data_IF_979105297047
#
_entry.id   IF_979105297047
#
_cell.length_a   1.000
_cell.length_b   1.000
_cell.length_c   1.000
_cell.angle_alpha   90.00
_cell.angle_beta   90.00
_cell.angle_gamma   90.00
#
_symmetry.space_group_name_H-M   'P 1'
#
loop_
_entity.id
_entity.type
_entity.pdbx_description
1 polymer ?
#
# COMPACT_ATOMS: atom_id res chain seq x y z
N UNK A 1 16.89 -12.98 13.53
CA UNK A 1 15.08 -11.90 13.99
C UNK A 1 14.47 -12.27 15.10
N UNK A 2 14.23 -11.44 16.00
CA UNK A 2 13.20 -11.48 17.44
C UNK A 2 11.80 -11.43 17.11
N UNK A 3 11.37 -12.52 18.12
CA UNK A 3 9.73 -12.62 17.47
C UNK A 3 8.74 -11.57 17.23
N UNK A 4 9.02 -10.55 18.32
CA UNK A 4 8.75 -8.62 17.59
C UNK A 4 8.89 -8.29 16.06
N UNK A 5 10.24 -8.97 15.85
CA UNK A 5 10.52 -7.62 14.53
C UNK A 5 9.59 -8.86 13.25
N UNK A 6 9.01 -10.34 13.22
CA UNK A 6 8.25 -10.75 12.67
C UNK A 6 6.92 -10.18 12.98
N UNK A 7 6.57 -9.95 14.06
CA UNK A 7 5.18 -9.70 14.62
C UNK A 7 4.61 -8.86 13.67
N UNK A 8 5.61 -7.61 13.48
CA UNK A 8 5.10 -6.13 13.36
C UNK A 8 5.46 -6.26 11.51
N UNK A 9 6.04 -7.23 11.33
CA UNK A 9 6.64 -7.30 9.67
C UNK A 9 5.31 -8.11 9.17
N UNK A 10 4.55 -9.61 9.66
CA UNK A 10 3.45 -10.13 9.51
C UNK A 10 1.97 -8.85 9.65
N UNK A 11 2.28 -8.37 10.71
CA UNK A 11 1.53 -7.09 10.52
C UNK A 11 1.01 -6.08 9.75
N UNK A 12 2.31 -5.90 9.09
CA UNK A 12 2.34 -4.87 8.05
C UNK A 12 2.15 -5.57 6.09
N UNK A 13 2.41 -6.61 6.20
CA UNK A 13 2.28 -7.01 5.19
C UNK A 13 0.52 -7.30 4.66
N UNK A 14 0.01 -7.75 5.55
CA UNK A 14 -1.62 -7.76 5.03
C UNK A 14 -2.68 -6.57 4.88
N UNK A 15 -2.16 -4.85 5.54
CA UNK A 15 -2.13 -4.14 5.27
C UNK A 15 -1.79 -3.61 3.78
N UNK A 16 -0.69 -3.77 3.92
CA UNK A 16 0.24 -3.06 2.71
C UNK A 16 -0.35 -3.88 1.40
N UNK A 17 -0.71 -4.92 0.87
CA UNK A 17 -1.25 -5.57 0.46
C UNK A 17 -2.49 -5.56 -0.20
N UNK A 18 -3.27 -4.72 0.78
CA UNK A 18 -4.93 -4.63 0.68
C UNK A 18 -4.54 -3.09 0.18
N UNK A 19 -4.09 -2.62 0.89
CA UNK A 19 -3.74 -0.44 0.63
C UNK A 19 -3.01 -0.55 -0.58
N UNK A 20 -2.24 -1.41 -1.05
CA UNK A 20 -1.75 -1.25 -2.43
C UNK A 20 -2.55 -1.85 -3.44
N UNK A 21 -3.61 -2.73 -3.34
CA UNK A 21 -4.29 -2.83 -4.42
C UNK A 21 -5.45 -1.99 -4.94
N UNK A 22 -6.30 -1.65 -3.30
CA UNK A 22 -7.24 -0.56 -3.35
C UNK A 22 -6.75 1.01 -4.05
N UNK A 23 -6.04 1.56 -4.12
CA UNK A 23 -4.67 2.77 -4.10
C UNK A 23 -4.63 2.67 -5.77
N UNK A 24 -4.13 1.66 -6.23
CA UNK A 24 -3.59 0.66 -7.73
C UNK A 24 -5.19 1.12 -8.55
N UNK A 25 -5.96 0.28 -7.80
CA UNK A 25 -7.96 0.94 -8.70
C UNK A 25 -7.86 2.28 -8.39
N UNK A 26 -7.96 2.70 -7.43
CA UNK A 26 -8.50 3.78 -7.41
C UNK A 26 -7.94 4.80 -8.62
N UNK A 27 -6.45 4.89 -8.71
CA UNK A 27 -5.77 5.52 -9.60
C UNK A 27 -5.72 5.42 -11.39
N UNK A 28 -5.97 3.92 -11.84
CA UNK A 28 -6.95 3.57 -12.45
C UNK A 28 -8.49 3.94 -12.96
N UNK A 29 -9.44 3.87 -11.97
CA UNK A 29 -10.79 4.41 -12.17
C UNK A 29 -10.03 6.39 -12.25
N UNK A 30 -9.79 6.72 -11.65
CA UNK A 30 -9.70 8.00 -11.86
C UNK A 30 -8.69 8.39 -13.17
N UNK A 31 -7.58 8.04 -14.04
CA UNK A 31 -7.54 8.08 -14.98
C UNK A 31 -8.03 7.35 -15.95
N UNK A 32 -9.31 6.37 -16.19
CA UNK A 32 -10.23 6.18 -16.66
C UNK A 32 -11.15 7.25 -16.71
N UNK A 33 -11.83 7.93 -16.08
CA UNK A 33 -12.59 9.06 -15.89
C UNK A 33 -12.10 10.17 -16.54
N UNK A 34 -10.57 10.53 -16.23
CA UNK A 34 -9.65 11.49 -17.11
C UNK A 34 -9.92 11.54 -18.74
N UNK A 35 -9.36 10.32 -18.83
CA UNK A 35 -9.42 10.02 -19.98
C UNK A 35 -10.60 9.32 -20.91
N UNK A 36 -11.62 9.19 -20.42
CA UNK A 36 -12.55 8.45 -21.08
C UNK A 36 -13.38 9.34 -22.30
N UNK A 37 -13.31 10.71 -22.63
CA UNK A 37 -13.98 11.85 -23.69
C UNK A 37 -12.97 11.87 -24.87
N UNK A 38 -11.48 11.19 -24.30
CA UNK A 38 -10.18 11.21 -25.26
C UNK A 38 -10.20 9.87 -25.54
N UNK A 39 -10.82 8.88 -25.37
CA UNK A 39 -10.72 7.23 -25.56
C UNK A 39 -11.98 6.90 -26.19
N UNK A 40 -13.03 7.71 -25.75
CA UNK A 40 -14.77 7.18 -26.21
C UNK A 40 -14.66 8.27 -27.88
N UNK A 41 -14.23 7.39 -28.67
CA UNK A 41 -14.57 7.91 -30.01
C UNK A 41 -13.99 7.50 -31.39
N UNK A 42 -12.51 7.19 -30.58
CA UNK A 42 -11.26 6.64 -31.53
C UNK A 42 -11.63 5.59 -32.15
N UNK A 43 -12.76 4.54 -32.15
CA UNK A 43 -12.59 3.34 -32.71
C UNK A 43 -11.70 2.27 -32.92
N UNK A 44 -11.24 2.21 -31.37
CA UNK A 44 -9.54 1.77 -30.92
C UNK A 44 -10.41 -0.46 -30.94
N UNK A 45 -9.35 -0.51 -31.28
CA UNK A 45 -9.42 -2.30 -31.28
C UNK A 45 -9.46 -2.40 -29.87
N UNK A 46 -10.16 -3.25 -29.34
CA UNK A 46 -9.83 -3.91 -27.87
C UNK A 46 -8.35 -4.31 -27.67
N UNK A 47 -7.87 -4.77 -28.18
CA UNK A 47 -6.62 -5.37 -28.63
C UNK A 47 -5.22 -4.30 -27.57
N UNK A 48 -6.15 -2.87 -28.29
CA UNK A 48 -5.20 -1.54 -28.57
C UNK A 48 -5.73 -1.03 -27.11
N UNK A 49 -6.76 -1.14 -26.30
CA UNK A 49 -7.18 -0.80 -25.02
C UNK A 49 -6.96 -1.70 -24.11
N UNK A 50 -6.32 -2.87 -24.20
CA UNK A 50 -6.02 -4.02 -23.17
C UNK A 50 -4.52 -3.25 -23.07
N UNK A 51 -3.40 -3.07 -23.55
CA UNK A 51 -1.99 -2.53 -24.13
C UNK A 51 -2.31 -1.71 -23.42
N UNK A 52 -2.86 -0.24 -23.49
CA UNK A 52 -3.39 0.48 -22.77
C UNK A 52 -3.01 0.74 -21.19
N UNK A 53 -3.88 -0.04 -21.27
CA UNK A 53 -4.50 -0.27 -19.42
C UNK A 53 -3.48 -1.48 -18.99
N UNK A 54 -2.63 -2.19 -19.56
CA UNK A 54 -1.29 -2.43 -18.79
C UNK A 54 -0.47 -1.61 -18.58
N UNK A 55 0.32 -0.57 -20.06
CA UNK A 55 0.98 -0.17 -19.52
C UNK A 55 0.87 1.06 -18.80
N UNK A 56 -0.24 1.69 -18.58
CA UNK A 56 -0.97 2.90 -17.72
C UNK A 56 -0.88 2.00 -16.05
N UNK A 57 -1.37 0.77 -15.85
CA UNK A 57 -0.97 -0.03 -14.32
C UNK A 57 0.10 0.15 -14.17
N UNK A 58 1.68 -0.44 -15.22
CA UNK A 58 2.80 -0.26 -14.67
C UNK A 58 3.53 1.20 -14.88
N UNK A 59 2.96 1.93 -15.36
CA UNK A 59 3.17 3.83 -14.72
C UNK A 59 2.67 4.08 -13.26
N UNK A 60 1.58 3.60 -12.88
CA UNK A 60 0.80 4.00 -11.66
C UNK A 60 1.51 3.80 -10.60
N UNK A 61 2.10 2.03 -11.42
CA UNK A 61 2.94 1.11 -9.50
C UNK A 61 3.64 1.71 -9.05
N UNK A 62 4.82 2.87 -9.66
CA UNK A 62 5.84 3.89 -8.35
C UNK A 62 5.04 4.63 -8.12
N UNK A 63 4.27 5.38 -8.37
CA UNK A 63 3.17 5.88 -7.57
C UNK A 63 2.62 5.57 -6.26
N UNK A 64 1.81 4.24 -6.66
CA UNK A 64 0.49 3.88 -5.88
C UNK A 64 1.51 3.21 -4.66
N UNK A 65 2.57 2.56 -4.83
CA UNK A 65 3.42 2.41 -3.91
C UNK A 65 3.98 3.17 -2.80
N UNK A 66 4.71 4.05 -2.44
CA UNK A 66 4.40 5.01 -1.90
C UNK A 66 3.34 5.10 -0.91
N UNK A 67 2.65 5.81 -1.41
CA UNK A 67 1.16 5.98 -1.12
C UNK A 67 0.68 4.39 0.00
N UNK A 68 0.52 3.39 -0.78
CA UNK A 68 0.03 2.18 -0.07
C UNK A 68 1.02 2.19 1.33
N UNK A 69 2.52 2.01 1.47
CA UNK A 69 3.27 1.88 2.51
C UNK A 69 2.87 2.94 3.23
N UNK A 70 2.47 4.26 3.04
CA UNK A 70 2.13 5.35 4.13
C UNK A 70 1.31 4.74 4.77
N UNK A 71 -0.01 4.35 4.08
CA UNK A 71 -1.53 3.93 4.39
C UNK A 71 -1.27 2.71 5.24
N UNK A 72 -0.47 1.62 4.76
CA UNK A 72 -0.24 -0.13 5.51
C UNK A 72 0.36 0.34 6.70
N UNK A 73 1.50 1.41 7.18
CA UNK A 73 2.12 1.83 8.40
C UNK A 73 1.25 2.36 9.51
N UNK A 74 0.53 3.59 8.88
CA UNK A 74 -0.71 4.08 9.63
C UNK A 74 -1.36 2.81 10.18
N UNK A 75 -1.74 2.03 9.34
CA UNK A 75 -2.84 1.11 9.84
C UNK A 75 -2.17 0.34 10.57
N UNK A 76 -0.92 -0.09 10.28
CA UNK A 76 -0.41 -1.02 11.70
C UNK A 76 -0.17 -0.55 12.71
N UNK A 77 0.55 0.55 12.38
CA UNK A 77 0.19 1.43 13.93
C UNK A 77 -0.37 1.65 14.54
N UNK A 78 -1.47 2.00 14.14
CA UNK A 78 -3.23 2.53 14.53
C UNK A 78 -3.66 1.25 15.14
N UNK A 79 -3.76 -0.01 14.31
CA UNK A 79 -4.41 -1.26 14.80
C UNK A 79 -3.60 -1.99 15.86
N UNK A 80 -2.08 -1.40 16.09
CA UNK A 80 -1.43 -1.69 17.40
C UNK A 80 -1.57 -1.15 18.50
N UNK A 81 -1.77 0.15 18.55
CA UNK A 81 -2.61 1.09 19.26
C UNK A 81 -3.76 0.78 19.60
N UNK A 82 -4.72 0.77 19.02
CA UNK A 82 -6.08 0.71 19.52
C UNK A 82 -6.24 -1.34 19.96
N UNK A 83 -5.52 -1.99 19.74
CA UNK A 83 -5.47 -3.20 20.89
C UNK A 83 -4.33 -3.15 22.01
N UNK A 84 -4.03 -1.89 22.37
CA UNK A 84 -3.11 -1.54 23.50
C UNK A 84 -1.81 -2.24 22.99
N UNK A 85 -1.23 -2.67 22.22
CA UNK A 85 -0.58 -4.11 21.68
C UNK A 85 1.31 -3.19 22.06
N UNK A 86 1.05 -2.05 21.27
CA UNK A 86 1.98 -0.95 20.91
C UNK A 86 2.23 -0.68 22.56
N UNK A 87 1.54 -0.49 23.59
CA UNK A 87 1.81 -0.08 25.02
C UNK A 87 2.07 -0.97 25.95
N UNK A 88 1.51 -2.30 25.65
CA UNK A 88 2.47 -3.50 26.62
C UNK A 88 3.87 -4.06 25.70
N UNK A 89 4.08 -3.73 24.64
CA UNK A 89 5.13 -4.05 23.87
C UNK A 89 6.36 -2.68 24.86
N UNK A 90 5.91 -1.26 24.93
CA UNK A 90 6.62 -0.67 25.62
C UNK A 90 6.92 -0.55 26.76
N UNK A 91 5.54 -1.07 27.71
CA UNK A 91 6.03 -1.77 29.17
C UNK A 91 6.43 -2.89 29.55
N UNK A 92 6.33 -3.69 28.43
CA UNK A 92 8.00 -4.66 28.84
C UNK A 92 9.18 -4.44 28.47
N UNK A 93 9.30 -2.73 28.66
CA UNK A 93 10.80 -2.34 28.42
C UNK A 93 11.33 -2.13 26.83
N UNK A 94 10.42 -2.43 25.86
CA UNK A 94 11.02 -2.63 23.98
C UNK A 94 10.63 -1.24 23.64
N UNK A 95 11.97 -0.14 23.55
CA UNK A 95 11.70 1.12 23.03
C UNK A 95 11.29 1.03 21.81
N UNK A 96 9.82 2.05 21.62
CA UNK A 96 9.35 2.58 20.28
C UNK A 96 9.85 2.28 18.87
N UNK A 97 11.34 3.38 19.08
CA UNK A 97 12.33 3.34 18.30
C UNK A 97 12.65 1.38 17.63
N UNK A 98 12.98 0.52 18.71
CA UNK A 98 12.81 -0.56 17.84
C UNK A 98 11.46 -1.23 17.18
N UNK A 99 10.71 -1.00 17.71
CA UNK A 99 9.50 -1.40 16.90
C UNK A 99 9.45 -0.89 15.71
N UNK A 100 10.05 -0.17 15.42
CA UNK A 100 9.96 1.11 13.63
C UNK A 100 10.73 0.42 13.36
N UNK A 101 11.57 0.09 13.63
CA UNK A 101 13.03 -0.41 12.87
C UNK A 101 12.91 -1.11 11.59
N UNK A 102 12.08 -2.23 12.01
CA UNK A 102 11.66 -3.52 10.99
C UNK A 102 11.08 -2.80 9.68
N UNK A 103 10.21 -1.65 9.89
CA UNK A 103 9.13 -1.03 9.07
C UNK A 103 10.36 -0.38 8.04
N UNK A 104 11.45 0.42 8.65
CA UNK A 104 12.21 1.57 8.29
C UNK A 104 13.29 0.63 7.36
N UNK A 105 13.52 -1.05 7.74
CA UNK A 105 14.67 -1.55 6.70
C UNK A 105 13.58 -2.35 5.61
N UNK A 106 12.06 -2.07 5.32
CA UNK A 106 11.41 -2.48 4.48
C UNK A 106 11.04 -1.45 3.70
N UNK A 107 11.10 -0.49 3.82
CA UNK A 107 10.61 1.02 2.91
C UNK A 107 11.97 1.38 2.21
#
# INVERSE_FOLDING_TARGET
MKKVDKFVLKSFIGPLILTFFIVLIILLLQFLWMYVDDLAGKGLNFKILAELLIQFTLSFVPTALPLAILLAALMTFGNMGEFSELTALKSSGISLMRIMRPLMYLI
#
